data_IF_248928134678
#
_entry.id   IF_248928134678
#
_cell.length_a   1.000
_cell.length_b   1.000
_cell.length_c   1.000
_cell.angle_alpha   90.00
_cell.angle_beta   90.00
_cell.angle_gamma   90.00
#
_symmetry.space_group_name_H-M   'P 1'
#
loop_
_entity.id
_entity.type
_entity.pdbx_description
1 polymer ?
#
# COMPACT_ATOMS: atom_id res chain seq x y z
N UNK A 1 14.12 34.56 2.90
CA UNK A 1 13.40 33.29 3.51
C UNK A 1 13.53 32.24 3.23
N UNK A 2 14.93 31.62 3.83
CA UNK A 2 16.24 30.51 2.73
C UNK A 2 16.83 29.80 3.94
N UNK A 3 16.58 29.66 5.36
CA UNK A 3 17.48 29.46 6.12
C UNK A 3 16.40 28.21 6.90
N UNK A 4 15.55 28.11 7.04
CA UNK A 4 14.62 26.95 7.31
C UNK A 4 14.57 25.85 6.39
N UNK A 5 15.24 25.54 5.14
CA UNK A 5 14.44 24.86 3.98
C UNK A 5 15.59 23.91 4.21
N UNK A 6 17.12 24.76 4.27
CA UNK A 6 18.18 23.60 4.22
C UNK A 6 18.56 22.90 5.77
N UNK A 7 18.02 22.74 6.81
CA UNK A 7 17.97 21.78 7.97
C UNK A 7 16.99 21.12 7.84
N UNK A 8 15.99 20.72 7.12
CA UNK A 8 14.76 20.02 6.69
C UNK A 8 15.08 19.30 5.98
N UNK A 9 15.82 19.77 4.69
CA UNK A 9 16.26 18.40 3.39
C UNK A 9 16.19 17.47 4.30
N UNK A 10 17.55 17.44 4.59
CA UNK A 10 17.91 15.81 5.25
C UNK A 10 16.85 15.00 5.93
N UNK A 11 16.17 15.40 6.65
CA UNK A 11 15.35 15.07 7.64
C UNK A 11 13.89 14.14 6.64
N UNK A 12 13.73 15.15 5.57
CA UNK A 12 13.16 14.97 4.15
C UNK A 12 13.53 14.02 3.29
N UNK A 13 14.38 13.58 3.00
CA UNK A 13 15.21 12.65 2.51
C UNK A 13 15.27 11.31 2.82
N UNK A 14 15.29 11.43 4.46
CA UNK A 14 15.13 10.18 5.37
C UNK A 14 13.99 9.87 4.81
N UNK A 15 12.52 10.38 5.41
CA UNK A 15 10.91 10.09 5.25
C UNK A 15 10.96 9.42 3.98
N UNK A 16 11.40 9.82 2.87
CA UNK A 16 11.33 9.34 1.51
C UNK A 16 11.75 8.18 1.49
N UNK A 17 12.80 8.18 1.66
CA UNK A 17 13.73 6.84 1.59
C UNK A 17 12.88 5.89 2.12
N UNK A 18 12.68 6.17 3.78
CA UNK A 18 11.69 5.12 4.24
C UNK A 18 10.19 4.79 3.64
N UNK A 19 10.02 5.27 3.15
CA UNK A 19 8.37 5.63 2.57
C UNK A 19 8.53 4.79 1.21
N UNK A 20 9.53 5.17 0.69
CA UNK A 20 9.94 3.80 -0.83
C UNK A 20 10.08 2.46 -0.32
N UNK A 21 11.27 2.66 0.67
CA UNK A 21 11.35 1.31 0.83
C UNK A 21 9.85 0.33 1.97
N UNK A 22 9.08 1.41 2.51
CA UNK A 22 7.51 0.94 2.75
C UNK A 22 6.50 0.21 2.11
N UNK A 23 6.80 0.67 0.95
CA UNK A 23 5.96 0.76 -0.51
C UNK A 23 6.65 -0.38 -1.28
N UNK A 24 8.05 -0.39 -1.41
CA UNK A 24 8.31 -1.98 -1.75
C UNK A 24 8.35 -3.13 -0.67
N UNK A 25 8.01 -3.02 0.40
CA UNK A 25 7.64 -3.80 1.70
C UNK A 25 6.51 -4.31 1.34
N UNK A 26 5.34 -3.61 1.18
CA UNK A 26 4.52 -3.83 0.86
C UNK A 26 3.88 -4.29 -0.31
N UNK A 27 4.31 -4.01 -1.46
CA UNK A 27 4.18 -4.19 -2.98
C UNK A 27 4.38 -5.72 -3.01
N UNK A 28 6.02 -5.66 -2.59
CA UNK A 28 6.07 -7.19 -2.21
C UNK A 28 5.50 -8.34 -1.54
N UNK A 29 4.67 -7.89 -0.43
CA UNK A 29 4.02 -8.73 0.54
C UNK A 29 2.41 -8.58 -0.58
N UNK A 30 1.83 -7.98 -0.98
CA UNK A 30 0.45 -7.49 -1.70
C UNK A 30 0.68 -8.70 -2.79
N UNK A 31 2.15 -8.56 -3.63
CA UNK A 31 2.32 -9.66 -4.91
C UNK A 31 2.55 -10.75 -4.58
N UNK A 32 3.06 -11.43 -3.25
CA UNK A 32 2.63 -12.56 -2.39
C UNK A 32 1.56 -13.36 -2.23
N UNK A 33 0.56 -12.19 -1.31
CA UNK A 33 -0.66 -12.64 -1.02
C UNK A 33 -1.62 -12.57 -2.46
N UNK A 34 -1.47 -11.94 -3.50
CA UNK A 34 -2.14 -12.29 -5.06
C UNK A 34 -1.73 -13.83 -5.64
N UNK A 35 -0.73 -14.28 -5.54
CA UNK A 35 0.19 -15.52 -6.24
C UNK A 35 -0.62 -16.87 -5.35
N UNK A 36 -0.61 -16.18 -3.64
CA UNK A 36 -0.91 -17.49 -2.92
C UNK A 36 -2.78 -17.87 -2.86
N UNK A 37 -3.45 -16.24 -3.62
CA UNK A 37 -4.86 -16.06 -3.63
C UNK A 37 -4.95 -16.90 -4.96
N UNK A 38 -3.98 -16.54 -6.21
CA UNK A 38 -4.28 -17.50 -7.69
C UNK A 38 -4.17 -18.90 -7.52
N UNK A 39 -2.77 -19.09 -6.46
CA UNK A 39 -2.37 -20.85 -6.68
C UNK A 39 -4.01 -21.39 -5.81
N UNK A 40 -4.43 -20.46 -4.75
CA UNK A 40 -5.45 -21.54 -4.30
C UNK A 40 -6.59 -21.20 -5.36
N UNK A 41 -7.01 -19.78 -6.01
CA UNK A 41 -7.98 -20.61 -6.75
C UNK A 41 -8.02 -21.37 -7.84
N UNK A 42 -6.55 -21.98 -8.28
CA UNK A 42 -6.44 -22.71 -9.37
C UNK A 42 -6.19 -24.23 -8.56
N UNK A 43 -6.04 -24.26 -7.79
CA UNK A 43 -6.45 -25.87 -6.58
C UNK A 43 -7.41 -26.11 -6.16
N UNK A 44 -8.42 -25.08 -6.00
CA UNK A 44 -9.52 -25.14 -5.56
C UNK A 44 -10.44 -25.84 -5.85
N UNK A 45 -10.76 -27.28 -6.32
CA UNK A 45 -11.87 -27.89 -7.07
C UNK A 45 -13.49 -27.42 -6.26
N UNK A 46 -13.49 -27.18 -5.50
CA UNK A 46 -14.87 -27.34 -4.25
C UNK A 46 -14.88 -25.59 -4.60
N UNK A 47 -16.31 -25.10 -5.08
CA UNK A 47 -16.84 -24.17 -5.59
C UNK A 47 -17.48 -23.25 -4.03
N UNK A 48 -17.48 -23.95 -2.68
CA UNK A 48 -17.52 -23.11 -1.46
C UNK A 48 -16.22 -22.27 -1.14
N UNK A 49 -15.17 -22.98 -0.88
CA UNK A 49 -13.68 -22.39 -0.94
C UNK A 49 -13.13 -21.19 -1.70
N UNK A 50 -14.10 -20.80 -2.81
CA UNK A 50 -13.64 -20.00 -4.06
C UNK A 50 -14.11 -18.60 -3.28
N UNK A 51 -15.77 -18.81 -2.77
CA UNK A 51 -16.50 -17.69 -2.88
C UNK A 51 -15.71 -17.05 -1.37
N UNK A 52 -15.38 -17.94 -0.15
CA UNK A 52 -14.22 -17.43 0.68
C UNK A 52 -12.90 -16.64 0.35
N UNK A 53 -12.20 -17.43 -0.67
CA UNK A 53 -11.19 -16.85 -0.61
C UNK A 53 -10.85 -15.59 -1.15
N UNK A 54 -12.41 -15.24 -1.88
CA UNK A 54 -12.55 -14.27 -3.07
C UNK A 54 -12.93 -12.94 -2.26
N UNK A 55 -13.58 -13.15 -1.34
CA UNK A 55 -14.47 -12.55 0.23
C UNK A 55 -13.05 -11.94 0.58
N UNK A 56 -11.95 -13.09 1.06
CA UNK A 56 -10.97 -12.71 1.58
C UNK A 56 -9.99 -11.44 1.14
N UNK A 57 -9.81 -12.13 -0.01
CA UNK A 57 -8.80 -11.55 -1.26
C UNK A 57 -9.57 -9.99 -1.25
N UNK A 58 -10.76 -9.70 -1.63
CA UNK A 58 -11.21 -8.40 -1.44
C UNK A 58 -10.95 -7.80 -0.19
N UNK A 59 -11.04 -8.24 0.84
CA UNK A 59 -10.85 -7.65 2.25
C UNK A 59 -9.21 -6.90 1.67
N UNK A 60 -8.57 -7.79 1.70
CA UNK A 60 -7.13 -7.46 1.32
C UNK A 60 -6.62 -6.33 0.32
N UNK A 61 -7.27 -6.28 -1.00
CA UNK A 61 -7.41 -5.35 -1.75
C UNK A 61 -8.09 -4.29 -1.16
N UNK A 62 -9.31 -4.16 -0.99
CA UNK A 62 -9.80 -2.91 -0.44
C UNK A 62 -8.88 -2.64 0.79
N UNK A 63 -8.36 -2.86 1.37
CA UNK A 63 -7.00 -2.43 2.64
C UNK A 63 -6.48 -1.48 2.02
N UNK A 64 -5.64 -2.66 0.83
CA UNK A 64 -4.13 -1.73 0.15
C UNK A 64 -4.87 -0.65 -1.12
N UNK A 65 -5.85 -0.85 -0.83
CA UNK A 65 -6.30 0.17 -1.80
C UNK A 65 -6.88 1.78 -1.21
N UNK A 66 -7.43 1.13 0.16
CA UNK A 66 -7.82 2.25 1.21
C UNK A 66 -6.70 3.09 1.75
N UNK A 67 -5.51 2.20 2.04
CA UNK A 67 -4.31 2.90 2.16
C UNK A 67 -3.60 3.97 1.52
N UNK A 68 -3.64 2.81 -0.08
CA UNK A 68 -3.37 4.37 -0.95
C UNK A 68 -4.08 5.44 -0.88
N UNK A 69 -5.70 5.48 -0.89
CA UNK A 69 -6.22 6.13 -0.88
C UNK A 69 -6.48 7.38 0.37
N UNK A 70 -5.73 6.53 1.54
CA UNK A 70 -5.89 7.28 3.07
C UNK A 70 -4.04 7.86 2.63
N UNK A 71 -3.53 7.70 1.71
CA UNK A 71 -1.91 8.61 1.32
C UNK A 71 -2.31 9.53 0.28
N UNK A 72 -3.28 9.17 -0.42
CA UNK A 72 -3.48 10.32 -1.58
C UNK A 72 -4.25 11.99 -0.62
N UNK A 73 -5.18 10.71 0.02
CA UNK A 73 -5.94 12.11 0.89
C UNK A 73 -4.98 13.44 1.89
N UNK A 74 -4.45 12.09 2.55
CA UNK A 74 -2.94 13.31 3.31
C UNK A 74 -2.00 14.40 2.30
N UNK A 75 -1.93 13.19 0.89
CA UNK A 75 -1.35 14.71 0.10
C UNK A 75 -1.70 15.82 0.00
N UNK A 76 -3.18 15.61 -0.56
CA UNK A 76 -3.99 16.54 -0.76
C UNK A 76 -4.07 17.57 0.24
N UNK A 77 -4.33 17.08 1.60
CA UNK A 77 -4.52 17.68 2.81
C UNK A 77 -3.07 18.93 3.13
N UNK A 78 -1.98 17.91 2.60
CA UNK A 78 -0.58 18.75 2.96
C UNK A 78 -0.44 19.78 1.73
N UNK A 79 -0.90 19.12 0.19
CA UNK A 79 -0.91 20.41 -0.82
C UNK A 79 -1.75 21.58 -0.55
N UNK A 80 -2.75 21.37 -0.11
CA UNK A 80 -4.16 22.66 0.64
C UNK A 80 -3.64 23.17 2.08
N UNK A 81 -2.30 23.07 2.22
CA UNK A 81 -1.90 24.11 3.71
C UNK A 81 -0.99 24.75 3.26
N UNK A 82 -0.41 25.07 1.82
CA UNK A 82 0.41 25.94 1.43
C UNK A 82 -0.37 27.62 0.46
#
# INVERSE_FOLDING_TARGET
>A
MTILSTNVQPVLDIINNWVLVGRALVGSIGALAFVLAFLWKMTAVEPKTVLQAKQWIQRIVVGTIGVEMASTLVDVLKGSLG
#
